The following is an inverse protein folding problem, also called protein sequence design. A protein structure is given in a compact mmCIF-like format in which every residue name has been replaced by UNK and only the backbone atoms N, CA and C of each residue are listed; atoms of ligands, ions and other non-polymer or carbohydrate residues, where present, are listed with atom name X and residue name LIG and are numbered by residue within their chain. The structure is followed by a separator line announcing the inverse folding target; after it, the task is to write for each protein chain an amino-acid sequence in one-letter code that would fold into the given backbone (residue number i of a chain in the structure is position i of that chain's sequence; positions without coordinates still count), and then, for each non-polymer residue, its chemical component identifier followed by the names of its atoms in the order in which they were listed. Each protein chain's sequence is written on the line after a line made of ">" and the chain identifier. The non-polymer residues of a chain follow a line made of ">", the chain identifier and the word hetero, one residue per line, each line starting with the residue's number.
data_IF_861449966948
#
_entry.id   IF_861449966948
#
_cell.length_a   1.000
_cell.length_b   1.000
_cell.length_c   1.000
_cell.angle_alpha   90.00
_cell.angle_beta   90.00
_cell.angle_gamma   90.00
#
_symmetry.space_group_name_H-M   'P 1'
#
loop_
_entity.id
_entity.type
_entity.pdbx_description
1 polymer ?
#
# COMPACT_ATOMS: atom_id res chain seq x y z
N UNK A 1 57.08 -50.60 37.35
CA UNK A 1 55.86 -50.24 37.99
C UNK A 1 55.00 -50.20 36.55
N UNK A 2 54.31 -51.26 36.50
CA UNK A 2 52.63 -52.30 36.39
C UNK A 2 51.80 -50.66 36.74
N UNK A 3 50.51 -50.27 36.27
CA UNK A 3 49.37 -51.62 35.73
C UNK A 3 49.07 -51.07 34.67
N UNK A 4 49.04 -52.01 33.62
CA UNK A 4 47.87 -53.19 32.79
C UNK A 4 46.99 -52.29 32.58
N UNK A 5 46.65 -52.78 30.87
CA UNK A 5 46.13 -53.21 30.24
C UNK A 5 44.66 -53.25 29.99
N UNK A 6 43.51 -52.98 29.38
CA UNK A 6 42.99 -54.20 28.39
C UNK A 6 42.31 -53.36 27.13
N UNK A 7 42.35 -54.39 26.39
CA UNK A 7 41.76 -54.33 24.59
C UNK A 7 40.42 -54.45 24.91
N UNK A 8 39.69 -54.43 23.90
CA UNK A 8 38.44 -54.51 23.05
C UNK A 8 37.29 -54.17 23.61
N UNK A 9 36.22 -53.72 23.03
CA UNK A 9 35.57 -54.18 22.35
C UNK A 9 34.15 -53.56 21.43
N UNK A 10 33.91 -53.77 20.51
CA UNK A 10 33.05 -53.94 19.66
C UNK A 10 31.83 -53.34 19.15
N UNK A 11 32.16 -52.69 17.61
CA UNK A 11 30.86 -52.47 16.86
C UNK A 11 29.52 -52.46 17.76
N UNK A 12 29.52 -51.28 17.32
CA UNK A 12 27.72 -50.92 18.20
C UNK A 12 27.24 -49.78 16.73
N UNK A 13 26.69 -50.58 16.16
CA UNK A 13 25.79 -50.43 14.69
C UNK A 13 25.01 -48.86 14.53
N UNK A 14 25.71 -48.26 14.11
CA UNK A 14 25.26 -46.82 13.89
C UNK A 14 23.52 -47.17 12.56
N UNK A 15 22.50 -47.32 13.42
CA UNK A 15 21.70 -47.90 12.37
C UNK A 15 20.18 -47.13 13.56
N UNK A 16 19.29 -46.40 12.99
CA UNK A 16 18.11 -46.24 13.70
C UNK A 16 18.33 -44.38 13.97
N UNK A 17 18.23 -43.63 13.35
CA UNK A 17 17.84 -42.56 13.82
C UNK A 17 17.72 -41.46 12.32
N UNK A 18 16.50 -42.04 11.25
CA UNK A 18 16.02 -41.34 10.00
C UNK A 18 14.67 -41.15 10.86
N UNK A 19 14.90 -40.29 11.80
CA UNK A 19 13.94 -39.21 12.05
C UNK A 19 13.35 -38.87 10.48
N UNK A 20 12.78 -39.57 9.57
CA UNK A 20 11.97 -38.75 8.56
C UNK A 20 11.32 -37.38 9.33
N UNK A 21 11.19 -36.68 9.24
CA UNK A 21 10.60 -35.75 9.44
C UNK A 21 9.39 -36.05 8.42
N UNK A 22 8.03 -36.02 8.35
CA UNK A 22 6.72 -36.10 7.91
C UNK A 22 6.83 -34.61 7.83
N UNK A 23 6.59 -34.57 6.00
CA UNK A 23 6.10 -33.01 5.64
C UNK A 23 4.54 -33.24 6.46
N UNK A 24 4.52 -32.21 7.44
CA UNK A 24 3.69 -31.98 8.33
C UNK A 24 2.66 -31.59 6.75
N UNK A 25 1.64 -32.11 6.98
CA UNK A 25 0.52 -32.02 6.22
C UNK A 25 0.07 -30.69 5.80
N UNK A 26 0.75 -29.81 4.82
CA UNK A 26 -0.05 -28.44 4.27
C UNK A 26 -1.40 -28.70 4.04
N UNK A 27 -2.20 -29.01 4.26
CA UNK A 27 -3.62 -29.01 4.17
C UNK A 27 -3.97 -27.47 4.60
N UNK A 28 -3.46 -26.40 3.74
CA UNK A 28 -3.99 -25.33 3.31
C UNK A 28 -3.75 -24.81 1.82
N UNK A 29 -3.55 -25.65 1.30
CA UNK A 29 -3.44 -25.38 -0.39
C UNK A 29 -5.26 -25.68 -1.23
N UNK A 30 -5.84 -25.46 -0.43
CA UNK A 30 -7.35 -25.18 -0.98
C UNK A 30 -8.06 -24.33 -0.05
N UNK A 31 -7.28 -22.59 -0.07
CA UNK A 31 -8.10 -21.44 -0.40
C UNK A 31 -7.51 -20.26 -0.28
N UNK A 32 -6.55 -20.45 -1.18
CA UNK A 32 -5.92 -19.14 -1.99
C UNK A 32 -6.54 -18.75 -3.30
N UNK A 33 -7.77 -17.71 -2.57
CA UNK A 33 -8.59 -17.11 -3.85
C UNK A 33 -7.29 -15.96 -3.92
N UNK A 34 -6.44 -16.69 -5.22
CA UNK A 34 -5.04 -15.82 -5.27
C UNK A 34 -4.86 -14.57 -5.21
N UNK A 35 -4.29 -14.06 -3.76
CA UNK A 35 -4.27 -12.66 -3.64
C UNK A 35 -3.42 -12.24 -4.83
N UNK A 36 -4.17 -10.79 -5.23
CA UNK A 36 -3.52 -10.02 -6.29
C UNK A 36 -2.62 -8.81 -6.05
N UNK A 37 -1.60 -8.86 -5.90
CA UNK A 37 -0.63 -7.87 -5.53
C UNK A 37 -0.83 -6.43 -6.64
N UNK A 38 -1.24 -5.56 -5.65
CA UNK A 38 -1.61 -4.31 -6.14
C UNK A 38 -0.55 -2.79 -5.37
N UNK A 39 0.03 -2.56 -6.45
CA UNK A 39 1.08 -1.11 -5.98
C UNK A 39 0.20 -0.13 -5.52
N UNK A 40 0.48 0.15 -4.58
CA UNK A 40 -0.30 1.57 -3.76
C UNK A 40 0.13 3.11 -4.47
N UNK A 41 -0.43 3.82 -4.69
CA UNK A 41 -0.44 5.40 -5.36
C UNK A 41 -1.83 6.03 -4.50
N UNK A 42 -0.70 7.10 -4.26
CA UNK A 42 -1.44 8.40 -3.11
C UNK A 42 -1.89 9.39 -4.08
N UNK A 43 -2.92 9.83 -3.94
CA UNK A 43 -3.72 10.75 -4.58
C UNK A 43 -3.97 12.04 -3.40
N UNK A 44 -3.12 12.69 -2.75
CA UNK A 44 -3.33 14.22 -1.92
C UNK A 44 -4.60 15.22 -2.45
N UNK A 45 -5.57 15.51 -2.52
CA UNK A 45 -6.65 16.41 -3.04
C UNK A 45 -6.89 17.49 -1.63
N UNK A 46 -5.99 17.21 -0.18
CA UNK A 46 -6.09 18.03 0.54
C UNK A 46 -4.98 19.13 0.51
N UNK A 47 -5.32 20.21 1.52
CA UNK A 47 -4.79 21.49 1.57
C UNK A 47 -3.60 20.97 2.53
N UNK A 48 -3.21 19.91 3.36
CA UNK A 48 -2.15 19.26 4.12
C UNK A 48 -1.79 18.28 3.26
N UNK A 49 -0.29 18.46 3.93
CA UNK A 49 0.52 17.06 3.48
C UNK A 49 0.28 15.82 4.19
N UNK A 50 0.18 14.92 3.74
CA UNK A 50 0.57 13.47 4.09
C UNK A 50 1.60 13.32 4.37
N UNK A 51 1.98 13.33 5.41
CA UNK A 51 3.31 12.68 5.81
C UNK A 51 4.24 11.61 6.08
N UNK A 52 2.73 10.21 6.77
CA UNK A 52 3.12 8.95 6.70
C UNK A 52 1.64 8.59 6.39
N UNK A 53 2.14 7.72 5.01
CA UNK A 53 0.93 6.85 4.74
C UNK A 53 0.78 4.75 5.26
N UNK A 54 0.12 4.08 5.37
CA UNK A 54 -0.10 2.72 5.62
C UNK A 54 -1.01 2.08 5.38
N UNK A 55 -0.98 1.16 4.47
CA UNK A 55 -2.01 0.20 3.97
C UNK A 55 -2.30 -1.07 4.50
N UNK A 56 -2.95 -1.79 5.32
CA UNK A 56 -2.92 -2.90 5.94
C UNK A 56 -0.99 -3.25 6.90
N UNK A 57 -1.17 -2.52 7.27
CA UNK A 57 0.14 -1.78 8.15
C UNK A 57 1.57 -1.94 6.94
N UNK A 58 1.47 -1.82 5.58
CA UNK A 58 2.46 -1.51 4.94
C UNK A 58 2.57 -0.25 4.46
N UNK A 59 3.70 0.54 4.82
CA UNK A 59 4.36 2.13 4.43
C UNK A 59 3.95 2.16 2.91
N UNK A 60 3.33 3.27 2.55
CA UNK A 60 3.07 3.38 0.81
C UNK A 60 3.33 4.80 0.77
N UNK A 61 4.27 5.24 1.90
CA UNK A 61 4.58 6.78 0.86
C UNK A 61 4.21 8.17 1.76
N UNK A 62 4.61 9.04 1.83
CA UNK A 62 4.09 10.48 1.78
C UNK A 62 3.16 11.25 0.62
N UNK A 63 2.74 12.26 0.78
CA UNK A 63 2.46 13.03 -0.17
C UNK A 63 2.29 14.55 -0.23
N UNK A 64 2.36 15.21 -0.77
CA UNK A 64 1.96 16.71 -0.64
C UNK A 64 1.03 17.05 -0.76
N UNK A 65 0.22 18.55 -0.29
CA UNK A 65 -0.81 18.87 -0.38
C UNK A 65 -0.83 18.96 -2.19
N UNK A 66 -1.99 19.10 -2.69
CA UNK A 66 -2.81 18.80 -4.14
C UNK A 66 -1.19 18.18 -4.82
N UNK A 67 -1.12 16.86 -4.36
CA UNK A 67 0.07 16.36 -5.45
C UNK A 67 -0.33 14.85 -5.19
N UNK A 68 0.10 14.49 -6.04
CA UNK A 68 0.68 12.44 -5.83
C UNK A 68 0.31 11.68 -7.32
N UNK A 69 0.83 10.52 -6.89
CA UNK A 69 -0.05 9.23 -8.17
C UNK A 69 1.31 9.11 -9.00
N UNK A 70 2.60 9.21 -9.03
CA UNK A 70 3.70 8.91 -9.84
C UNK A 70 4.41 8.11 -8.76
N UNK A 71 4.66 8.55 -7.36
CA UNK A 71 5.60 7.32 -6.84
C UNK A 71 4.46 6.31 -6.55
N UNK A 72 5.96 4.60 -6.07
CA UNK A 72 5.14 3.99 -5.46
C UNK A 72 6.29 3.70 -4.17
N UNK A 73 6.05 3.18 -2.90
CA UNK A 73 6.75 2.95 -2.05
C UNK A 73 6.46 1.69 -1.61
N UNK A 74 5.02 1.32 -1.79
CA UNK A 74 4.58 -0.27 -0.90
C UNK A 74 3.49 -0.91 -2.07
N UNK A 75 3.44 -2.02 -1.51
CA UNK A 75 1.99 -2.81 -2.69
C UNK A 75 1.24 -3.61 -1.39
N UNK A 76 -0.17 -4.09 -1.50
CA UNK A 76 -0.69 -4.81 -0.71
C UNK A 76 -0.97 -6.01 -1.50
N UNK A 77 -1.97 -7.11 -0.81
CA UNK A 77 -2.66 -8.10 -1.85
C UNK A 77 -3.93 -7.85 -1.38
N UNK A 78 -4.88 -8.20 -2.09
CA UNK A 78 -6.22 -7.79 -2.29
C UNK A 78 -6.83 -9.29 -3.12
N UNK A 79 -7.83 -9.43 -2.68
CA UNK A 79 -8.72 -11.01 -3.56
C UNK A 79 -8.71 -10.26 -4.96
N UNK A 80 -8.18 -11.61 -5.53
CA UNK A 80 -9.19 -11.01 -7.39
C UNK A 80 -10.12 -10.83 -7.57
N UNK A 81 -10.87 -11.37 -7.36
CA UNK A 81 -12.12 -10.93 -7.77
C UNK A 81 -12.86 -10.22 -6.07
N UNK A 82 -13.49 -8.71 -6.73
CA UNK A 82 -14.22 -8.19 -5.84
C UNK A 82 -15.46 -8.92 -5.21
N UNK A 83 -15.40 -8.72 -3.89
CA UNK A 83 -16.93 -9.02 -3.61
C UNK A 83 -17.17 -7.54 -2.23
N UNK A 84 -18.77 -7.27 -2.21
CA UNK A 84 -18.88 -6.93 -1.13
C UNK A 84 -18.62 -6.73 0.12
N UNK A 85 -17.96 -5.80 0.82
CA UNK A 85 -17.45 -5.50 2.05
C UNK A 85 -15.98 -5.75 1.87
N UNK A 86 -15.31 -5.87 1.10
CA UNK A 86 -13.93 -5.65 0.63
C UNK A 86 -13.38 -4.21 1.32
N UNK A 87 -12.44 -4.31 2.09
CA UNK A 87 -11.52 -3.15 2.47
C UNK A 87 -10.60 -3.30 3.02
N UNK A 88 -9.45 -1.57 3.15
CA UNK A 88 -8.18 -1.66 3.17
C UNK A 88 -8.24 -1.30 5.25
N UNK A 89 -7.38 -1.47 5.51
CA UNK A 89 -7.38 -0.75 6.58
C UNK A 89 -6.10 0.38 5.96
N UNK A 90 -6.79 1.57 6.77
CA UNK A 90 -5.63 3.19 5.95
C UNK A 90 -5.33 3.74 7.27
N UNK A 91 -4.27 3.62 7.39
CA UNK A 91 -3.34 4.47 8.58
C UNK A 91 -2.80 6.10 8.16
N UNK A 92 -3.05 7.31 8.27
CA UNK A 92 -2.42 7.82 8.07
C UNK A 92 -1.99 9.06 8.94
N UNK A 93 -0.77 9.96 8.69
CA UNK A 93 -0.88 11.71 9.92
C UNK A 93 -0.64 12.64 8.58
N UNK A 94 -1.91 13.31 8.82
CA UNK A 94 -1.37 14.73 7.97
C UNK A 94 -0.85 15.80 8.96
N UNK A 95 -0.41 16.98 8.05
CA UNK A 95 0.46 18.00 8.84
C UNK A 95 -0.29 18.45 10.17
N UNK A 96 -1.57 19.02 10.39
CA UNK A 96 -1.99 18.96 11.07
C UNK A 96 -2.32 18.45 12.69
N UNK A 97 -1.87 16.92 12.25
CA UNK A 97 -2.30 15.85 13.70
C UNK A 97 -0.38 15.53 13.58
N UNK A 98 0.50 15.64 13.04
CA UNK A 98 1.85 15.69 12.98
C UNK A 98 2.44 17.02 14.11
N UNK A 99 2.18 18.09 13.38
CA UNK A 99 2.13 19.39 14.32
C UNK A 99 1.47 19.52 16.16
N UNK A 100 0.63 18.63 16.05
CA UNK A 100 -0.15 18.43 17.44
C UNK A 100 0.58 17.29 18.52
N UNK A 101 1.12 16.04 17.31
CA UNK A 101 1.64 14.65 18.29
C UNK A 101 1.91 14.25 16.52
N UNK A 102 3.54 13.76 17.18
CA UNK A 102 4.44 13.67 16.04
C UNK A 102 4.10 11.89 16.08
N UNK A 103 3.94 11.25 16.92
CA UNK A 103 3.57 10.05 16.70
C UNK A 103 1.93 9.84 16.57
N UNK A 104 0.78 10.41 16.65
CA UNK A 104 -0.16 9.82 16.36
C UNK A 104 -0.87 9.72 15.09
N UNK A 105 -1.27 8.79 14.49
CA UNK A 105 -2.09 8.61 13.69
C UNK A 105 -3.36 8.29 13.49
N UNK A 106 -4.19 8.76 12.28
CA UNK A 106 -5.37 8.45 12.24
C UNK A 106 -5.76 7.26 11.58
N UNK A 107 -7.02 6.61 11.70
CA UNK A 107 -6.99 5.02 11.22
C UNK A 107 -8.57 5.01 10.68
N UNK A 108 -8.59 4.16 9.50
CA UNK A 108 -10.25 3.95 9.15
C UNK A 108 -10.00 2.75 8.20
N UNK A 109 -10.99 1.96 8.23
CA UNK A 109 -11.36 0.49 7.20
C UNK A 109 -12.17 1.79 5.76
N UNK A 110 -11.19 1.39 4.71
CA UNK A 110 -11.47 2.17 3.62
C UNK A 110 -12.54 0.64 2.58
N UNK A 111 -13.29 0.97 2.36
CA UNK A 111 -14.26 0.48 1.08
C UNK A 111 -13.12 0.34 -0.07
N UNK A 112 -13.21 -1.09 -0.44
CA UNK A 112 -12.55 -1.13 -1.90
C UNK A 112 -13.42 -0.96 -3.20
N UNK A 113 -13.77 -0.08 -3.64
CA UNK A 113 -14.25 0.24 -4.74
C UNK A 113 -14.24 -0.73 -5.78
N UNK A 114 -15.69 -1.18 -5.97
CA UNK A 114 -15.87 -2.35 -7.53
C UNK A 114 -14.66 -2.57 -8.62
N UNK A 115 -14.04 -3.60 -8.91
CA UNK A 115 -13.21 -3.74 -10.06
C UNK A 115 -13.31 -4.66 -11.05
N UNK A 116 -14.85 -4.24 -11.22
CA UNK A 116 -15.20 -5.54 -12.17
C UNK A 116 -14.74 -6.51 -13.67
N UNK A 117 -13.49 -5.60 -13.99
CA UNK A 117 -12.52 -5.59 -15.13
C UNK A 117 -11.63 -6.44 -14.22
N UNK A 118 -11.36 -7.30 -13.45
CA UNK A 118 -11.07 -8.41 -12.75
C UNK A 118 -9.61 -8.33 -12.60
N UNK A 119 -8.52 -7.42 -13.35
CA UNK A 119 -7.07 -7.24 -13.78
C UNK A 119 -6.43 -5.77 -13.28
N UNK A 120 -6.91 -4.75 -12.08
CA UNK A 120 -6.80 -3.90 -11.66
C UNK A 120 -4.67 -4.34 -11.23
N UNK A 121 -3.75 -2.93 -12.04
CA UNK A 121 -2.11 -2.91 -11.20
C UNK A 121 -2.34 -2.28 -10.23
N UNK A 122 -3.34 -1.55 -9.52
CA UNK A 122 -2.59 -0.39 -8.48
C UNK A 122 -3.67 -0.31 -7.71
N UNK A 123 -3.94 0.10 -6.30
CA UNK A 123 -4.79 0.30 -5.60
C UNK A 123 -4.43 1.86 -5.48
N UNK A 124 -5.31 2.72 -5.88
CA UNK A 124 -5.12 3.97 -5.64
C UNK A 124 -5.88 4.45 -4.57
N UNK A 125 -4.98 5.48 -3.54
CA UNK A 125 -5.69 6.23 -2.16
C UNK A 125 -5.91 7.53 -2.49
N UNK A 126 -7.20 7.72 -2.91
CA UNK A 126 -7.71 9.52 -3.22
C UNK A 126 -8.27 10.20 -1.67
N UNK A 127 -6.91 10.75 -0.90
CA UNK A 127 -7.27 12.01 0.04
C UNK A 127 -7.84 12.70 -0.24
N UNK A 128 -9.25 13.47 0.38
CA UNK A 128 -10.30 14.68 0.24
C UNK A 128 -10.39 14.87 1.83
N UNK A 129 -10.65 16.13 1.37
CA UNK A 129 -10.43 16.95 2.98
C UNK A 129 -11.68 16.25 3.54
N UNK A 130 -11.70 16.61 4.65
CA UNK A 130 -12.98 15.84 5.79
C UNK A 130 -12.53 14.57 6.17
N UNK A 131 -11.06 14.21 6.26
CA UNK A 131 -11.16 12.58 5.85
C UNK A 131 -11.84 11.58 5.67
N UNK A 132 -12.16 12.13 4.12
CA UNK A 132 -12.28 10.83 3.32
C UNK A 132 -11.78 10.86 2.48
N UNK A 133 -11.44 9.14 2.13
CA UNK A 133 -10.69 8.21 1.39
C UNK A 133 -11.35 7.40 0.65
N UNK A 134 -11.02 7.50 -1.06
CA UNK A 134 -11.71 6.59 -1.70
C UNK A 134 -10.14 5.43 -2.05
N UNK A 135 -10.76 4.15 -2.18
CA UNK A 135 -9.44 3.04 -2.44
C UNK A 135 -10.07 2.60 -3.41
N UNK A 136 -9.64 2.64 -4.96
CA UNK A 136 -9.72 2.36 -6.33
C UNK A 136 -9.05 1.22 -6.70
N UNK A 137 -9.36 0.25 -6.88
CA UNK A 137 -8.21 -0.49 -7.71
C UNK A 137 -8.60 -0.75 -9.15
N UNK A 138 -7.27 0.07 -10.01
CA UNK A 138 -7.43 -0.09 -11.41
C UNK A 138 -5.65 -0.20 -11.70
N UNK A 139 -6.09 -0.20 -13.65
CA UNK A 139 -5.05 -0.37 -14.31
C UNK A 139 -4.80 0.87 -14.92
N UNK A 140 -5.64 1.46 -15.20
CA UNK A 140 -5.51 2.90 -15.43
C UNK A 140 -5.14 3.54 -14.56
N UNK A 141 -4.43 4.91 -14.90
CA UNK A 141 -4.28 6.41 -14.30
C UNK A 141 -5.03 7.50 -14.44
N UNK A 142 -5.14 8.54 -13.85
CA UNK A 142 -5.92 9.52 -13.45
C UNK A 142 -6.40 10.26 -15.25
N UNK A 143 -5.32 9.68 -15.97
CA UNK A 143 -5.37 10.81 -17.29
C UNK A 143 -6.16 9.73 -18.12
N UNK A 144 -6.25 8.58 -18.17
CA UNK A 144 -7.15 8.00 -18.90
C UNK A 144 -8.75 8.17 -18.91
N UNK A 145 -9.36 8.16 -19.83
CA UNK A 145 -10.94 7.95 -19.82
C UNK A 145 -11.79 6.50 -18.83
N UNK A 146 -11.04 5.81 -18.76
CA UNK A 146 -11.08 4.99 -18.09
C UNK A 146 -11.00 4.48 -16.47
N UNK A 147 -10.11 5.58 -16.01
CA UNK A 147 -10.05 5.35 -14.84
C UNK A 147 -11.54 5.67 -14.10
N UNK A 148 -11.91 4.83 -12.75
CA UNK A 148 -12.73 5.10 -12.63
C UNK A 148 -13.31 6.02 -11.81
N UNK A 149 -14.24 6.73 -11.98
CA UNK A 149 -14.82 8.49 -10.93
C UNK A 149 -14.32 9.30 -11.76
N UNK A 150 -13.55 9.15 -12.72
CA UNK A 150 -13.25 10.48 -13.67
C UNK A 150 -12.37 11.21 -13.04
N UNK A 151 -11.69 10.58 -12.31
CA UNK A 151 -10.79 11.85 -10.83
C UNK A 151 -9.65 11.90 -12.35
N UNK A 152 -9.02 13.44 -12.07
CA UNK A 152 -7.51 14.27 -12.87
C UNK A 152 -6.59 13.82 -11.57
N UNK A 153 -5.26 13.99 -12.07
CA UNK A 153 -4.05 14.27 -10.90
C UNK A 153 -4.85 15.35 -9.91
N UNK A 154 -4.03 15.28 -8.80
CA UNK A 154 -4.43 16.45 -7.82
C UNK A 154 -3.88 17.48 -8.63
N UNK A 155 -3.01 17.79 -8.57
CA UNK A 155 -2.02 18.74 -9.60
C UNK A 155 -2.72 19.25 -10.57
N UNK A 156 -3.47 18.65 -11.30
CA UNK A 156 -4.30 19.03 -12.86
C UNK A 156 -5.58 19.74 -11.90
N UNK A 157 -6.18 19.17 -10.83
CA UNK A 157 -7.34 19.51 -10.64
C UNK A 157 -7.42 20.94 -9.54
N UNK A 158 -6.43 21.05 -8.94
CA UNK A 158 -5.91 22.38 -8.42
C UNK A 158 -5.59 23.14 -9.43
N UNK A 159 -4.98 23.01 -10.30
CA UNK A 159 -4.75 24.32 -11.64
C UNK A 159 -5.64 24.42 -12.06
N UNK A 160 -6.40 23.79 -12.12
CA UNK A 160 -7.98 23.84 -12.68
C UNK A 160 -9.31 24.95 -12.03
N UNK A 161 -8.68 24.80 -10.74
CA UNK A 161 -9.28 25.70 -9.80
C UNK A 161 -8.07 27.42 -9.66
N UNK A 162 -8.66 28.42 -9.89
CA UNK A 162 -8.01 29.82 -9.80
C UNK A 162 -7.36 29.96 -8.42
N UNK A 163 -8.70 29.22 -7.18
CA UNK A 163 -7.86 30.08 -5.83
C UNK A 163 -6.70 29.01 -5.45
N UNK A 164 -6.63 27.75 -5.65
CA UNK A 164 -6.10 26.48 -5.55
C UNK A 164 -5.02 26.64 -6.11
N UNK A 165 -4.74 27.24 -7.38
CA UNK A 165 -3.96 27.26 -8.24
C UNK A 165 -2.89 28.34 -7.72
N UNK A 166 -3.19 29.57 -7.12
CA UNK A 166 -2.69 30.76 -6.65
C UNK A 166 -2.34 30.10 -5.53
N UNK A 167 -2.75 29.45 -4.72
CA UNK A 167 -2.43 29.14 -3.16
C UNK A 167 -1.08 28.21 -3.36
N UNK A 168 -1.30 27.18 -3.83
CA UNK A 168 -0.37 25.96 -3.95
C UNK A 168 0.40 26.01 -4.88
N UNK A 169 0.32 26.62 -5.98
CA UNK A 169 1.19 26.92 -7.29
C UNK A 169 1.29 27.92 -7.51
N UNK A 170 1.73 29.25 -6.93
CA UNK A 170 2.15 30.36 -7.14
C UNK A 170 3.12 30.49 -8.49
N UNK A 171 3.63 29.83 -8.40
CA UNK A 171 5.41 30.02 -9.27
C UNK A 171 4.74 29.36 -10.56
N UNK A 172 3.71 28.56 -10.96
CA UNK A 172 3.73 27.83 -12.15
C UNK A 172 2.42 29.02 -12.68
N UNK A 173 1.73 29.85 -11.62
CA UNK A 173 0.74 30.65 -12.00
C UNK A 173 1.40 31.84 -12.63
N UNK A 174 2.70 32.53 -12.19
CA UNK A 174 3.39 33.39 -12.35
C UNK A 174 4.03 32.78 -13.99
N UNK A 175 4.60 31.84 -14.45
CA UNK A 175 5.59 31.23 -15.31
C UNK A 175 3.97 31.62 -16.59
N UNK A 176 3.17 31.15 -16.47
CA UNK A 176 1.56 31.09 -17.63
C UNK A 176 1.38 32.38 -17.94
N UNK A 177 1.69 33.47 -16.79
CA UNK A 177 0.82 35.01 -17.65
C UNK A 177 1.92 35.51 -18.21
N UNK A 178 3.32 34.85 -18.13
CA UNK A 178 4.65 35.28 -18.87
C UNK A 178 4.65 35.03 -20.48
N UNK A 179 3.90 33.94 -20.58
CA UNK A 179 3.63 33.20 -22.13
C UNK A 179 2.89 33.69 -22.80
N UNK A 180 1.91 34.84 -22.28
CA UNK A 180 0.68 35.13 -22.42
C UNK A 180 1.00 36.59 -23.49
#
# INVERSE_FOLDING_TARGET
>A
MKIRTWMALVLVVLATLSAGCKPAEQANAAQQDEDLGLEVRVLNYMDEGLDIVYVNGVWVGSEKRHAGGFGVAGAIGVPRKWHPGLTVEVEWQDDTLYRKDHDATYKAQVPVEPYPDGDPSSLWLAFYPGKKIRAIASRYTPLNPKFPGGLKYPEDACMADKACAAKFYPERMASSSQER
#
